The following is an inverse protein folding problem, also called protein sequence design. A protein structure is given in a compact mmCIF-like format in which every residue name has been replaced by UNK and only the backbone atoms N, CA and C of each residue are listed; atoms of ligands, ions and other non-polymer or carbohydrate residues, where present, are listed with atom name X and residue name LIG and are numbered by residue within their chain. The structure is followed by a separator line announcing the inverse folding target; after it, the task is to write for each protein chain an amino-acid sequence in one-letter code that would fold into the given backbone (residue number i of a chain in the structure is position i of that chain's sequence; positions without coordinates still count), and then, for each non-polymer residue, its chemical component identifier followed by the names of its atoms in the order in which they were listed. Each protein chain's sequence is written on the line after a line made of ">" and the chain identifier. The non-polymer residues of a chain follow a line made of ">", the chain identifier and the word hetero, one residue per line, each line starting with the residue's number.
data_IF_126338931180
#
_entry.id   IF_126338931180
#
_cell.length_a   1.000
_cell.length_b   1.000
_cell.length_c   1.000
_cell.angle_alpha   90.00
_cell.angle_beta   90.00
_cell.angle_gamma   90.00
#
_symmetry.space_group_name_H-M   'P 1'
#
loop_
_entity.id
_entity.type
_entity.pdbx_description
1 polymer ?
#
# COMPACT_ATOMS: atom_id res chain seq x y z
N UNK A 1 -13.29 21.40 5.21
CA UNK A 1 -12.33 21.78 3.99
C UNK A 1 -10.84 21.20 5.02
N UNK A 2 -10.53 21.61 6.05
CA UNK A 2 -9.34 21.33 6.25
C UNK A 2 -8.74 19.86 6.45
N UNK A 3 -9.71 18.94 6.57
CA UNK A 3 -9.70 16.90 6.67
C UNK A 3 -9.27 16.44 5.04
N UNK A 4 -10.04 17.86 4.25
CA UNK A 4 -9.87 17.37 2.45
C UNK A 4 -8.54 17.60 2.53
N UNK A 5 -8.05 18.98 2.68
CA UNK A 5 -6.57 19.85 2.61
C UNK A 5 -5.49 18.19 2.19
N UNK A 6 -5.70 17.88 3.91
CA UNK A 6 -4.67 16.47 4.70
C UNK A 6 -4.74 15.30 3.62
N UNK A 7 -5.91 14.97 3.38
CA UNK A 7 -5.96 13.86 2.65
C UNK A 7 -5.46 13.84 1.01
N UNK A 8 -6.09 15.44 0.37
CA UNK A 8 -5.44 15.81 -0.85
C UNK A 8 -3.77 15.68 -0.66
N UNK A 9 -3.18 16.14 0.22
CA UNK A 9 -1.64 16.90 -0.01
C UNK A 9 -1.17 15.20 0.46
N UNK A 10 -1.47 14.40 1.05
CA UNK A 10 -0.89 13.08 1.92
C UNK A 10 -1.19 12.32 0.58
N UNK A 11 -2.37 12.33 -0.25
CA UNK A 11 -2.61 11.38 -1.63
C UNK A 11 -1.76 11.89 -2.74
N UNK A 12 -1.25 12.81 -2.79
CA UNK A 12 -0.45 13.99 -3.88
C UNK A 12 0.86 13.03 -3.52
N UNK A 13 1.41 12.72 -1.93
CA UNK A 13 2.51 12.61 -1.49
C UNK A 13 2.69 11.20 -1.88
N UNK A 14 1.86 10.54 -1.94
CA UNK A 14 1.58 9.15 -2.14
C UNK A 14 1.82 8.18 -3.23
N UNK A 15 1.14 9.10 -4.08
CA UNK A 15 0.97 9.23 -5.75
C UNK A 15 2.51 8.93 -6.49
N UNK A 16 2.99 10.08 -5.57
CA UNK A 16 4.43 10.37 -6.54
C UNK A 16 5.40 9.45 -6.07
N UNK A 17 5.60 8.95 -4.97
CA UNK A 17 5.83 7.59 -3.95
C UNK A 17 5.85 6.62 -5.06
N UNK A 18 4.77 6.23 -5.39
CA UNK A 18 4.27 5.26 -6.15
C UNK A 18 4.84 5.06 -7.56
N UNK A 19 4.97 6.10 -8.31
CA UNK A 19 5.03 6.27 -9.28
C UNK A 19 7.08 6.10 -9.82
N UNK A 20 7.39 6.92 -8.75
CA UNK A 20 9.16 6.61 -8.41
C UNK A 20 9.08 5.11 -7.88
N UNK A 21 8.89 4.46 -6.90
CA UNK A 21 8.83 3.40 -7.11
C UNK A 21 8.41 2.25 -8.13
N UNK A 22 7.77 2.69 -8.74
CA UNK A 22 6.80 1.62 -10.02
C UNK A 22 8.18 1.94 -11.42
N UNK A 23 8.56 3.01 -11.29
CA UNK A 23 10.05 3.21 -12.12
C UNK A 23 11.34 2.83 -12.09
N UNK A 24 11.80 2.45 -10.43
CA UNK A 24 12.63 1.79 -10.39
C UNK A 24 12.63 0.40 -10.95
N UNK A 25 12.08 0.04 -10.56
CA UNK A 25 11.40 -1.83 -10.95
C UNK A 25 11.09 -1.53 -12.61
N UNK A 26 10.50 -0.64 -12.96
CA UNK A 26 10.17 -0.84 -14.64
C UNK A 26 11.43 -2.05 -15.48
N UNK A 27 12.40 -1.94 -15.28
CA UNK A 27 13.14 -2.61 -16.16
C UNK A 27 13.40 -3.85 -14.98
N UNK A 28 12.46 -4.53 -14.37
CA UNK A 28 12.74 -6.06 -14.05
C UNK A 28 12.44 -6.99 -15.52
N UNK A 29 14.06 -7.67 -15.29
CA UNK A 29 13.82 -8.92 -15.99
C UNK A 29 13.32 -9.94 -15.65
N UNK A 30 12.51 -9.89 -14.53
CA UNK A 30 11.40 -11.11 -14.00
C UNK A 30 10.21 -11.27 -14.26
N UNK A 31 9.76 -10.19 -15.20
CA UNK A 31 8.46 -10.24 -15.30
C UNK A 31 7.25 -10.19 -14.12
N UNK A 32 7.76 -9.96 -12.73
CA UNK A 32 7.18 -9.85 -11.75
C UNK A 32 7.05 -8.45 -11.42
N UNK A 33 5.30 -8.16 -11.02
CA UNK A 33 5.09 -6.20 -10.61
C UNK A 33 5.63 -6.11 -9.47
N UNK A 34 6.96 -6.04 -9.06
CA UNK A 34 7.83 -5.89 -7.95
C UNK A 34 7.32 -3.88 -7.04
N UNK A 35 7.22 -3.48 -8.36
CA UNK A 35 6.56 -1.83 -8.31
C UNK A 35 5.44 -1.66 -7.19
N UNK A 36 4.08 -2.07 -7.57
CA UNK A 36 3.20 -2.33 -7.33
C UNK A 36 3.14 -3.19 -6.18
N UNK A 37 3.85 -4.47 -5.87
CA UNK A 37 3.59 -5.24 -4.84
C UNK A 37 4.34 -4.68 -3.68
N UNK A 38 5.45 -3.89 -3.51
CA UNK A 38 5.72 -3.30 -2.89
C UNK A 38 5.09 -2.01 -2.02
N UNK A 39 4.66 -1.39 -3.05
CA UNK A 39 4.17 -0.11 -2.77
C UNK A 39 2.87 -0.60 -1.75
N UNK A 40 2.16 -1.65 -2.35
CA UNK A 40 0.74 -2.58 -1.56
C UNK A 40 1.67 -2.97 -0.30
N UNK A 41 2.46 -3.63 -0.09
CA UNK A 41 2.59 -4.34 1.40
C UNK A 41 3.07 -3.17 2.48
N UNK A 42 3.60 -2.24 1.97
CA UNK A 42 4.71 -0.29 2.71
C UNK A 42 3.11 -0.09 3.31
N UNK A 43 1.99 0.21 2.18
CA UNK A 43 1.01 0.73 2.71
C UNK A 43 -0.36 -0.13 3.83
N UNK A 44 -0.12 -1.26 2.94
CA UNK A 44 -0.63 -2.16 4.23
C UNK A 44 -0.12 -2.12 5.50
N UNK A 45 1.40 -2.27 5.94
CA UNK A 45 2.13 -1.92 7.40
C UNK A 45 1.64 -0.84 8.05
N UNK A 46 1.59 0.44 7.30
CA UNK A 46 1.99 1.60 7.94
C UNK A 46 0.33 1.46 8.07
N UNK A 47 -1.06 1.51 7.42
CA UNK A 47 -2.33 1.60 7.88
C UNK A 47 -2.21 0.35 9.02
N UNK A 48 -1.70 -0.36 9.51
CA UNK A 48 -1.35 -1.63 10.56
C UNK A 48 -1.21 -0.81 11.55
N UNK A 49 -0.19 0.16 11.40
CA UNK A 49 0.71 0.85 12.50
C UNK A 49 -0.80 1.71 13.26
N UNK A 50 -0.82 2.79 12.26
CA UNK A 50 -1.52 3.54 12.48
C UNK A 50 -3.43 3.46 12.80
N UNK A 51 -3.98 2.35 12.60
CA UNK A 51 -5.13 1.70 13.69
C UNK A 51 -4.89 1.64 14.41
N UNK A 52 -4.15 1.03 14.76
CA UNK A 52 -3.66 0.45 16.31
C UNK A 52 -3.65 1.60 16.90
N UNK A 53 -2.53 2.54 16.79
CA UNK A 53 -2.23 3.49 17.37
C UNK A 53 -3.94 4.38 17.79
N UNK A 54 -4.73 4.49 16.96
CA UNK A 54 -5.71 5.37 16.91
C UNK A 54 -6.49 4.46 17.95
N UNK A 55 -6.45 2.87 17.72
CA UNK A 55 -7.12 2.09 18.95
C UNK A 55 -6.39 2.42 20.18
N UNK A 56 -5.58 2.75 20.16
CA UNK A 56 -4.84 3.11 22.21
C UNK A 56 -5.28 4.23 22.59
N UNK A 57 -4.99 5.65 21.56
CA UNK A 57 -4.98 6.66 22.31
C UNK A 57 -5.88 7.46 21.02
N UNK A 58 -7.44 7.84 21.21
CA UNK A 58 -8.23 8.68 20.35
C UNK A 58 -7.64 10.05 20.45
N UNK A 59 -6.78 10.69 20.08
CA UNK A 59 -6.41 11.94 20.44
C UNK A 59 -6.49 12.93 19.07
N UNK A 60 -6.69 14.07 19.16
CA UNK A 60 -7.22 15.10 17.69
C UNK A 60 -5.92 14.87 16.38
N UNK A 61 -4.68 14.88 17.10
CA UNK A 61 -3.19 14.77 16.46
C UNK A 61 -3.20 13.26 15.53
N UNK A 62 -3.56 11.94 16.38
CA UNK A 62 -3.29 11.09 15.94
C UNK A 62 -5.43 11.12 14.83
N UNK A 63 -5.84 11.21 15.17
CA UNK A 63 -7.06 11.50 13.79
C UNK A 63 -6.85 12.34 12.43
N UNK A 64 -5.71 13.43 12.77
CA UNK A 64 -5.06 13.99 11.84
C UNK A 64 -4.69 13.13 11.13
N UNK A 65 -3.24 12.53 11.68
CA UNK A 65 -2.07 11.77 11.12
C UNK A 65 -2.84 10.84 10.26
N UNK A 66 -3.77 9.96 11.06
CA UNK A 66 -4.38 9.36 10.06
C UNK A 66 -5.34 9.84 8.39
N UNK A 67 -5.76 10.65 8.64
CA UNK A 67 -6.64 10.93 7.93
C UNK A 67 -5.47 11.79 6.28
N UNK A 68 -4.23 11.98 6.90
CA UNK A 68 -3.35 12.55 6.31
C UNK A 68 -1.92 11.05 5.90
N UNK A 69 -1.44 10.42 6.44
CA UNK A 69 -1.10 9.21 6.24
C UNK A 69 -2.13 7.90 5.43
N UNK A 70 -3.09 7.93 6.45
CA UNK A 70 -3.61 6.56 6.10
C UNK A 70 -4.86 6.42 5.04
N UNK A 71 -5.48 7.69 4.90
CA UNK A 71 -6.54 7.77 3.81
C UNK A 71 -5.83 9.06 2.71
N UNK A 72 -4.84 9.60 3.09
CA UNK A 72 -4.94 10.44 2.08
C UNK A 72 -2.96 9.41 1.40
N UNK A 73 -1.83 9.65 1.70
CA UNK A 73 -0.53 8.90 1.84
C UNK A 73 -1.00 7.26 1.60
N UNK A 74 -1.46 6.44 2.06
CA UNK A 74 -1.53 4.96 1.77
C UNK A 74 -2.45 4.72 0.54
N UNK A 75 -3.74 5.67 0.99
CA UNK A 75 -4.39 5.76 -0.17
C UNK A 75 -3.97 6.23 -1.82
N UNK A 76 -3.24 7.14 -1.92
CA UNK A 76 -2.43 7.47 -2.80
C UNK A 76 -1.35 6.49 -3.49
N UNK A 77 -0.68 6.19 -2.41
CA UNK A 77 0.96 5.09 -2.44
C UNK A 77 0.35 3.57 -2.91
N UNK A 78 -0.93 3.11 -2.61
CA UNK A 78 -1.30 1.55 -2.72
C UNK A 78 -2.40 1.86 -4.44
N UNK A 79 -2.39 0.89 -4.99
CA UNK A 79 -3.52 0.66 -5.87
C UNK A 79 -3.54 -0.62 -6.13
N UNK A 80 -5.36 -1.11 -6.56
CA UNK A 80 -5.90 -2.07 -6.86
C UNK A 80 -5.99 -2.10 -8.14
N UNK A 81 -5.88 -1.36 -8.54
CA UNK A 81 -6.10 -0.89 -10.42
C UNK A 81 -5.20 -1.61 -11.08
N UNK A 82 -4.23 -0.79 -10.68
CA UNK A 82 -2.73 -1.44 -10.96
C UNK A 82 -2.19 -2.88 -10.95
N UNK A 83 -2.53 -3.22 -10.27
CA UNK A 83 -2.58 -4.41 -9.58
C UNK A 83 -3.23 -5.64 -10.18
N UNK A 84 -4.42 -5.46 -10.36
CA UNK A 84 -5.71 -6.32 -11.59
C UNK A 84 -5.34 -6.10 -12.92
N UNK A 85 -4.59 -4.77 -13.88
CA UNK A 85 -4.66 -4.50 -14.75
C UNK A 85 -2.86 -5.74 -15.04
N UNK A 86 -2.24 -5.55 -14.26
CA UNK A 86 -0.56 -6.21 -14.27
C UNK A 86 -1.27 -7.61 -14.71
N UNK A 87 -2.03 -8.21 -13.05
CA UNK A 87 -2.69 -9.20 -12.99
C UNK A 87 -2.84 -10.35 -14.87
N UNK A 88 -4.13 -9.31 -15.07
CA UNK A 88 -4.25 -9.27 -16.76
C UNK A 88 -3.37 -9.20 -17.66
N UNK A 89 -2.76 -8.52 -17.89
CA UNK A 89 -1.20 -8.89 -18.46
C UNK A 89 -0.58 -9.62 -18.17
N UNK A 90 -0.78 -11.09 -17.35
CA UNK A 90 0.16 -11.58 -17.07
C UNK A 90 -0.43 -12.93 -17.76
N UNK A 91 -1.55 -12.95 -17.94
CA UNK A 91 -2.74 -13.77 -18.02
C UNK A 91 -2.72 -13.73 -19.95
N UNK A 92 -2.61 -12.90 -20.59
CA UNK A 92 -2.27 -12.23 -21.86
C UNK A 92 -1.22 -12.97 -22.54
N UNK A 93 0.00 -12.27 -21.14
CA UNK A 93 1.35 -12.81 -21.58
C UNK A 93 1.54 -14.90 -21.93
N UNK A 94 0.64 -15.59 -20.95
CA UNK A 94 0.42 -16.71 -20.79
C UNK A 94 1.27 -16.92 -19.92
N UNK A 95 1.86 -16.08 -18.95
CA UNK A 95 2.72 -16.38 -17.73
C UNK A 95 1.41 -16.44 -16.32
N UNK A 96 0.60 -17.60 -16.69
CA UNK A 96 -0.34 -18.01 -15.46
C UNK A 96 0.50 -18.33 -14.05
N UNK A 97 1.18 -19.10 -14.23
CA UNK A 97 2.21 -19.31 -12.76
C UNK A 97 2.25 -17.71 -12.24
N UNK A 98 3.01 -17.16 -12.94
CA UNK A 98 2.96 -15.84 -12.46
C UNK A 98 2.29 -15.18 -12.02
N UNK A 99 1.07 -14.73 -12.40
CA UNK A 99 -0.08 -14.49 -12.32
C UNK A 99 -0.68 -15.49 -10.60
N UNK A 100 -0.67 -16.10 -10.50
CA UNK A 100 -1.03 -16.85 -9.55
C UNK A 100 0.05 -16.74 -8.08
N UNK A 101 1.22 -16.78 -8.52
CA UNK A 101 2.21 -16.26 -7.18
C UNK A 101 1.95 -14.79 -6.99
N UNK A 102 1.37 -14.05 -7.69
CA UNK A 102 1.85 -12.25 -7.82
C UNK A 102 0.52 -12.17 -6.85
N UNK A 103 -0.59 -12.60 -7.53
CA UNK A 103 -2.09 -12.57 -6.41
C UNK A 103 -2.28 -13.08 -5.10
N UNK A 104 -1.51 -14.23 -4.79
CA UNK A 104 -1.69 -15.04 -3.64
C UNK A 104 -0.79 -14.37 -2.94
N UNK A 105 0.60 -13.86 -3.69
CA UNK A 105 1.82 -13.10 -2.61
C UNK A 105 0.93 -11.94 -2.34
N UNK A 106 0.78 -11.11 -2.84
CA UNK A 106 -0.30 -9.79 -2.81
C UNK A 106 -0.93 -10.18 -1.53
N UNK A 107 -1.96 -10.62 -1.81
CA UNK A 107 -2.61 -10.56 -0.68
C UNK A 107 -1.90 -11.46 0.62
N UNK A 108 -1.74 -12.53 0.49
CA UNK A 108 -0.76 -13.12 2.10
C UNK A 108 0.13 -12.10 2.37
N UNK A 109 0.93 -11.50 2.04
CA UNK A 109 1.73 -10.16 2.41
C UNK A 109 1.36 -9.24 3.05
N UNK A 110 0.54 -8.91 2.01
CA UNK A 110 -0.80 -7.50 2.29
C UNK A 110 -1.31 -8.12 3.72
N UNK A 111 -1.58 -8.93 3.86
CA UNK A 111 -2.30 -8.86 5.42
C UNK A 111 -1.36 -9.16 6.49
N UNK A 112 -0.32 -10.19 6.05
CA UNK A 112 0.45 -10.31 6.70
C UNK A 112 1.34 -8.97 7.81
N UNK A 113 1.73 -7.99 6.60
CA UNK A 113 2.50 -6.80 7.09
C UNK A 113 1.56 -6.23 7.89
N UNK A 114 0.34 -5.77 7.11
CA UNK A 114 -0.95 -5.09 7.52
C UNK A 114 -0.84 -5.74 9.96
N UNK A 115 -0.66 -7.26 9.72
CA UNK A 115 -0.80 -7.64 11.37
C UNK A 115 0.32 -7.19 11.60
N UNK A 116 1.70 -7.59 11.29
CA UNK A 116 2.67 -6.62 11.67
C UNK A 116 2.81 -5.64 12.34
N UNK A 117 2.07 -4.73 11.64
CA UNK A 117 2.25 -3.39 11.61
C UNK A 117 1.13 -3.08 13.21
N UNK A 118 0.13 -3.74 13.14
CA UNK A 118 -1.10 -4.19 14.74
C UNK A 118 -0.27 -4.25 15.53
N UNK A 119 0.63 -5.51 15.55
CA UNK A 119 1.39 -6.21 16.80
C UNK A 119 2.39 -5.39 17.23
N UNK A 120 3.50 -4.69 16.21
CA UNK A 120 4.20 -4.02 16.61
C UNK A 120 3.94 -2.93 18.02
N UNK A 121 2.52 -1.92 17.72
CA UNK A 121 2.39 -1.08 18.26
C UNK A 121 1.83 -1.55 19.66
N UNK A 122 1.07 -2.75 19.23
CA UNK A 122 0.68 -3.58 20.44
C UNK A 122 1.78 -3.87 21.69
N UNK A 123 3.06 -3.92 21.18
CA UNK A 123 4.16 -4.28 21.74
C UNK A 123 4.75 -3.16 22.63
N UNK A 124 4.71 -1.76 21.84
CA UNK A 124 4.84 -0.77 22.44
C UNK A 124 3.89 -0.60 23.72
#
# INVERSE_FOLDING_TARGET
>A
MKNIILIGLGGFIGTIFRYGIGKIFEKNIFFFPFGTFLVNIIGCFLLGLLITSLAKENNLLLNKLYLFVGVGFCGGLTTFSTFSMESLNLINDGKLFLMFLYIISSIGFGLLFCYFGMIFIKSL
#
